data_IF_373782586208
#
_entry.id   IF_373782586208
#
_cell.length_a   1.000
_cell.length_b   1.000
_cell.length_c   1.000
_cell.angle_alpha   90.00
_cell.angle_beta   90.00
_cell.angle_gamma   90.00
#
_symmetry.space_group_name_H-M   'P 1'
#
loop_
_entity.id
_entity.type
_entity.pdbx_description
1 polymer ?
#
# COMPACT_ATOMS: atom_id res chain seq x y z
N UNK A 1 -23.08 -1.56 1.52
CA UNK A 1 -23.10 -0.56 1.40
C UNK A 1 -21.59 -1.26 0.48
N UNK A 2 -20.81 -1.16 -0.97
CA UNK A 2 -19.97 -1.35 -1.17
C UNK A 2 -18.22 -0.95 -0.43
N UNK A 3 -17.24 -2.11 -0.48
CA UNK A 3 -16.22 -1.85 0.12
C UNK A 3 -15.73 -0.87 -1.06
N UNK A 4 -14.07 0.03 -0.73
CA UNK A 4 -13.16 0.39 -1.49
C UNK A 4 -11.48 -0.29 -1.43
N UNK A 5 -11.03 -0.28 -2.11
CA UNK A 5 -9.27 -0.67 -2.28
C UNK A 5 -8.93 0.39 -3.07
N UNK A 6 -7.42 1.28 -2.42
CA UNK A 6 -6.50 2.25 -3.22
C UNK A 6 -5.36 1.01 -3.77
N UNK A 7 -5.24 1.20 -4.98
CA UNK A 7 -4.25 -0.01 -4.91
C UNK A 7 -3.39 1.06 -5.47
N UNK A 8 -2.04 1.35 -5.13
CA UNK A 8 -0.73 2.15 -5.57
C UNK A 8 0.52 1.35 -4.93
N UNK A 9 1.49 2.54 -5.41
CA UNK A 9 2.96 2.30 -5.05
C UNK A 9 3.00 2.74 -3.83
N UNK A 10 4.31 2.60 -2.50
CA UNK A 10 5.28 3.36 -1.61
C UNK A 10 5.15 4.92 -2.03
N UNK A 11 4.72 5.94 -1.39
CA UNK A 11 4.89 7.01 -1.61
C UNK A 11 4.49 7.51 -2.72
N UNK A 12 3.36 6.99 -3.49
CA UNK A 12 2.93 7.74 -4.28
C UNK A 12 1.42 9.09 -4.32
N UNK A 13 1.16 8.95 -3.34
CA UNK A 13 0.17 9.80 -2.66
C UNK A 13 -0.69 9.56 -1.80
N UNK A 14 -0.84 7.89 -2.03
CA UNK A 14 -2.10 7.16 -1.79
C UNK A 14 -2.33 7.30 -0.24
N UNK A 15 -1.26 7.74 0.35
CA UNK A 15 -1.98 7.98 2.22
C UNK A 15 -2.56 9.21 2.31
N UNK A 16 -2.30 10.36 1.52
CA UNK A 16 -2.97 11.15 1.62
C UNK A 16 -4.58 11.41 1.10
N UNK A 17 -4.42 10.62 -0.15
CA UNK A 17 -6.19 10.14 -0.27
C UNK A 17 -6.81 9.37 0.77
N UNK A 18 -6.35 8.16 1.49
CA UNK A 18 -6.83 7.59 2.66
C UNK A 18 -7.48 8.19 4.06
N UNK A 19 -6.17 9.01 4.18
CA UNK A 19 -6.21 9.65 5.21
C UNK A 19 -7.73 10.73 5.02
N UNK A 20 -7.67 11.48 3.74
CA UNK A 20 -9.20 12.38 3.60
C UNK A 20 -10.22 11.44 3.62
N UNK A 21 -10.25 10.16 3.63
CA UNK A 21 -11.34 9.53 3.27
C UNK A 21 -11.79 9.13 4.64
N UNK A 22 -10.64 8.41 6.00
CA UNK A 22 -10.73 8.22 6.85
C UNK A 22 -11.11 9.46 7.73
N UNK A 23 -11.15 10.52 7.49
CA UNK A 23 -11.55 11.91 8.19
C UNK A 23 -12.46 12.20 7.84
N UNK A 24 -13.46 11.90 7.22
CA UNK A 24 -14.72 11.74 6.95
C UNK A 24 -15.50 10.80 7.82
N UNK A 25 -15.59 10.00 8.52
CA UNK A 25 -15.74 9.21 9.58
C UNK A 25 -16.83 8.20 8.79
N UNK A 26 -17.20 8.10 7.55
CA UNK A 26 -18.15 6.80 6.68
C UNK A 26 -17.55 6.43 5.62
N UNK A 27 -16.04 6.64 5.34
CA UNK A 27 -15.64 5.96 4.37
C UNK A 27 -14.40 4.76 5.02
N UNK A 28 -14.92 4.06 5.94
CA UNK A 28 -13.95 3.20 6.44
C UNK A 28 -12.91 3.26 7.15
N UNK A 29 -12.22 2.52 7.55
CA UNK A 29 -10.48 2.55 8.20
C UNK A 29 -9.64 2.32 7.20
N UNK A 30 -9.27 2.56 6.52
CA UNK A 30 -8.28 2.49 4.91
C UNK A 30 -6.66 2.19 6.17
N UNK A 31 -6.34 0.68 6.14
CA UNK A 31 -4.95 0.42 6.66
C UNK A 31 -4.48 -0.38 5.35
N UNK A 32 -2.66 -0.31 5.37
CA UNK A 32 -2.43 -1.42 5.00
C UNK A 32 -2.55 -2.69 5.74
N UNK A 33 -3.23 -3.31 5.87
CA UNK A 33 -3.36 -4.75 6.26
C UNK A 33 -2.64 -5.43 5.81
N UNK A 34 -2.15 -5.24 4.48
CA UNK A 34 -1.26 -6.63 3.61
C UNK A 34 -0.16 -6.31 3.56
N UNK A 35 0.74 -5.17 4.76
CA UNK A 35 2.14 -5.02 4.43
C UNK A 35 3.19 -5.91 5.61
N UNK A 36 2.31 -6.99 6.27
CA UNK A 36 2.61 -7.78 7.40
C UNK A 36 3.63 -8.87 6.81
N UNK A 37 4.80 -9.10 7.00
CA UNK A 37 5.67 -10.21 6.61
C UNK A 37 5.28 -11.33 7.85
N UNK A 38 4.78 -12.76 6.76
CA UNK A 38 4.54 -13.67 8.13
C UNK A 38 5.51 -14.35 9.11
N UNK A 39 6.98 -13.73 8.61
CA UNK A 39 8.35 -14.64 9.18
C UNK A 39 8.78 -13.51 10.33
N UNK A 40 7.76 -12.77 10.52
CA UNK A 40 8.43 -11.00 11.00
C UNK A 40 7.10 -10.75 11.98
N UNK A 41 6.22 -10.69 11.59
CA UNK A 41 4.65 -10.14 12.28
C UNK A 41 5.53 -8.57 11.74
N UNK A 42 6.11 -8.15 11.11
CA UNK A 42 6.34 -6.40 10.71
C UNK A 42 6.05 -6.12 8.99
N UNK A 43 5.79 -4.82 9.13
CA UNK A 43 6.10 -4.43 7.36
C UNK A 43 7.85 -4.27 7.03
N UNK A 44 7.79 -4.50 5.71
CA UNK A 44 8.96 -4.57 5.25
C UNK A 44 9.78 -3.52 5.67
N UNK A 45 11.07 -4.17 6.24
CA UNK A 45 12.56 -3.36 6.80
C UNK A 45 13.28 -2.74 5.58
N UNK A 46 14.02 -1.35 5.73
CA UNK A 46 15.15 -1.24 5.26
C UNK A 46 15.70 -2.09 4.33
N UNK A 47 16.38 -2.96 4.90
CA UNK A 47 17.20 -4.18 4.11
C UNK A 47 16.49 -5.09 3.54
N UNK A 48 15.34 -5.10 3.75
CA UNK A 48 14.20 -5.48 3.04
C UNK A 48 13.99 -5.51 1.49
N UNK A 49 13.74 -4.12 1.63
CA UNK A 49 13.83 -3.54 0.40
C UNK A 49 14.84 -3.68 -0.45
N UNK A 50 15.91 -3.89 -0.06
CA UNK A 50 17.17 -3.73 -0.86
C UNK A 50 17.75 -5.21 -1.04
N UNK A 51 16.79 -6.45 -0.80
CA UNK A 51 17.36 -7.94 -0.66
C UNK A 51 17.96 -7.93 -1.98
N UNK A 52 19.18 -8.43 -2.83
CA UNK A 52 19.67 -8.65 -3.34
C UNK A 52 20.23 -7.61 -4.25
N UNK A 53 20.54 -6.39 -3.23
CA UNK A 53 21.92 -5.52 -3.75
C UNK A 53 22.92 -6.08 -2.57
N UNK A 54 24.32 -6.28 -3.10
CA UNK A 54 25.14 -6.76 -2.77
C UNK A 54 26.25 -5.02 -2.51
N UNK A 55 26.15 -4.02 -2.44
CA UNK A 55 26.76 -2.86 -2.58
C UNK A 55 26.45 -2.18 -0.69
N UNK A 56 27.53 -2.37 -0.58
CA UNK A 56 28.15 -1.97 1.30
C UNK A 56 27.77 -0.78 1.15
N UNK A 57 27.93 0.50 0.38
CA UNK A 57 27.65 1.63 0.69
C UNK A 57 26.34 2.08 0.88
N UNK A 58 25.46 1.18 0.35
CA UNK A 58 23.90 0.97 0.56
C UNK A 58 23.63 0.63 1.99
N UNK A 59 23.78 -0.78 1.87
CA UNK A 59 23.43 -1.39 3.39
C UNK A 59 24.20 -0.63 4.63
N UNK A 60 25.40 -0.04 4.67
CA UNK A 60 25.76 0.49 5.94
C UNK A 60 24.90 1.44 6.10
N UNK A 61 23.68 2.35 5.35
CA UNK A 61 22.79 3.72 5.55
C UNK A 61 21.69 3.22 6.16
N UNK A 62 21.61 1.47 6.11
CA UNK A 62 20.52 0.74 6.40
C UNK A 62 20.16 0.42 7.86
N UNK A 63 19.26 0.43 8.81
CA UNK A 63 18.99 -0.17 10.07
C UNK A 63 19.16 -1.79 9.97
N UNK A 64 19.97 -1.92 10.73
CA UNK A 64 20.36 -3.70 10.89
C UNK A 64 18.69 -3.88 10.93
N UNK A 65 18.48 -5.62 10.52
CA UNK A 65 17.20 -6.41 10.81
C UNK A 65 16.96 -6.99 11.97
N UNK A 66 15.57 -6.25 12.40
CA UNK A 66 14.75 -6.47 13.82
C UNK A 66 14.46 -8.07 13.38
N UNK A 67 14.55 -9.48 14.04
CA UNK A 67 13.89 -10.78 13.51
C UNK A 67 12.44 -10.53 13.95
N UNK A 68 12.12 -9.51 14.53
CA UNK A 68 10.17 -9.74 14.76
C UNK A 68 10.15 -11.03 15.45
N UNK A 69 8.84 -11.15 15.35
CA UNK A 69 8.20 -12.14 16.16
C UNK A 69 6.85 -12.50 14.88
N UNK A 70 7.08 -13.86 14.34
CA UNK A 70 6.19 -14.81 13.18
C UNK A 70 5.34 -14.43 13.78
N UNK A 71 3.64 -13.80 12.64
CA UNK A 71 2.16 -13.97 13.12
C UNK A 71 1.79 -15.24 13.02
N UNK A 72 1.20 -15.65 14.14
CA UNK A 72 0.57 -16.87 14.75
C UNK A 72 -0.85 -16.93 14.23
N UNK A 73 -1.35 -15.81 13.20
CA UNK A 73 -2.62 -15.74 13.30
C UNK A 73 -3.14 -16.86 12.14
N UNK A 74 -4.15 -17.61 12.28
CA UNK A 74 -4.83 -18.39 11.24
C UNK A 74 -5.56 -17.32 10.17
N UNK A 75 -5.19 -18.01 8.82
CA UNK A 75 -6.07 -17.34 7.78
C UNK A 75 -7.32 -16.76 8.07
N UNK A 76 -8.07 -17.73 8.72
CA UNK A 76 -9.63 -16.76 9.07
C UNK A 76 -9.91 -15.92 10.58
N UNK A 77 -9.10 -15.98 10.97
CA UNK A 77 -8.32 -14.80 12.23
C UNK A 77 -8.01 -13.26 11.60
N UNK A 78 -7.14 -13.86 10.60
CA UNK A 78 -6.56 -12.69 10.11
C UNK A 78 -7.35 -11.77 8.87
N UNK A 79 -8.68 -12.70 8.33
CA UNK A 79 -9.28 -12.27 7.42
C UNK A 79 -10.27 -11.16 8.27
N UNK A 80 -11.06 -12.11 9.41
CA UNK A 80 -11.63 -11.30 10.45
C UNK A 80 -11.54 -10.26 10.93
N UNK A 81 -10.02 -10.58 11.12
CA UNK A 81 -9.42 -9.03 11.37
C UNK A 81 -9.63 -7.48 10.84
N UNK A 82 -8.91 -8.08 9.41
CA UNK A 82 -8.96 -7.22 8.15
C UNK A 82 -10.52 -6.89 8.09
N UNK A 83 -11.51 -7.62 7.97
CA UNK A 83 -13.06 -6.94 7.79
C UNK A 83 -13.38 -6.16 8.70
N UNK A 84 -13.34 -6.77 9.90
CA UNK A 84 -13.76 -5.65 11.56
C UNK A 84 -12.58 -4.54 11.25
N UNK A 85 -11.32 -4.33 11.07
CA UNK A 85 -10.99 -2.93 11.53
C UNK A 85 -10.76 -1.89 9.98
N UNK A 86 -11.33 -2.27 9.08
CA UNK A 86 -11.58 -1.52 7.67
C UNK A 86 -12.66 -0.49 8.07
N UNK A 87 -13.69 -1.35 9.28
CA UNK A 87 -14.80 -0.69 8.61
C UNK A 87 -15.43 0.45 9.74
N UNK A 88 -16.28 1.32 9.23
CA UNK A 88 -17.18 2.40 10.14
C UNK A 88 -18.29 1.89 10.63
N UNK A 89 -19.09 2.39 11.48
CA UNK A 89 -20.17 1.78 11.93
C UNK A 89 -21.17 1.89 10.81
N UNK A 90 -21.39 2.83 10.02
CA UNK A 90 -22.10 2.61 8.05
C UNK A 90 -21.82 1.46 7.71
N UNK A 91 -21.00 0.30 7.91
CA UNK A 91 -20.70 -0.91 7.40
C UNK A 91 -19.58 -0.13 5.89
N UNK A 92 -19.41 0.46 5.73
CA UNK A 92 -18.62 0.98 4.65
C UNK A 92 -16.90 0.01 5.10
N UNK A 93 -16.33 -0.97 4.40
CA UNK A 93 -15.00 -1.18 4.41
C UNK A 93 -14.06 -0.37 3.53
N UNK A 94 -13.22 0.37 4.01
CA UNK A 94 -11.82 0.80 3.15
C UNK A 94 -10.03 0.04 3.35
N UNK A 95 -9.45 0.44 2.41
CA UNK A 95 -8.07 -0.55 2.63
C UNK A 95 -6.79 0.22 1.57
N UNK A 96 -6.13 -0.47 1.68
CA UNK A 96 -4.90 0.17 0.81
C UNK A 96 -4.03 -1.16 0.58
N UNK A 97 -3.85 -1.17 -0.41
CA UNK A 97 -2.95 -2.30 -0.98
C UNK A 97 -1.53 -1.90 -2.15
N UNK A 98 -0.77 -2.31 -1.68
CA UNK A 98 0.55 -2.15 -2.59
C UNK A 98 0.65 -2.78 -3.33
N UNK A 99 1.69 -3.20 -4.70
CA UNK A 99 1.46 -4.16 -5.49
C UNK A 99 3.05 -5.09 -4.95
N UNK A 100 4.02 -4.91 -4.34
CA UNK A 100 4.61 -5.82 -3.50
C UNK A 100 4.09 -6.47 -2.47
N UNK A 101 2.47 -5.97 -2.21
CA UNK A 101 1.66 -6.73 -1.07
C UNK A 101 0.65 -7.86 -1.89
N UNK A 102 0.59 -8.20 -3.27
CA UNK A 102 -0.44 -8.68 -3.65
C UNK A 102 0.16 -10.07 -3.82
N UNK A 103 1.60 -10.33 -3.95
CA UNK A 103 1.14 -12.06 -3.50
C UNK A 103 1.44 -12.69 -2.22
N UNK A 104 1.55 -11.95 -1.19
CA UNK A 104 1.63 -11.90 0.00
C UNK A 104 0.38 -12.34 0.39
N UNK A 105 -0.79 -11.55 0.13
CA UNK A 105 -2.55 -11.54 0.00
C UNK A 105 -2.65 -12.61 -0.31
N UNK A 106 -1.88 -13.07 -1.54
CA UNK A 106 -2.41 -14.12 -2.54
C UNK A 106 -2.34 -15.64 -1.69
N UNK A 107 -0.89 -15.49 -0.95
CA UNK A 107 -0.22 -16.71 -0.15
C UNK A 107 -1.54 -16.75 1.34
N UNK A 108 -1.85 -15.98 1.84
CA UNK A 108 -2.28 -15.97 2.36
C UNK A 108 -3.93 -16.08 2.24
N UNK A 109 -4.56 -15.62 1.43
CA UNK A 109 -5.83 -15.54 1.09
C UNK A 109 -6.18 -17.46 0.73
N UNK A 110 -5.18 -18.39 -0.21
CA UNK A 110 -4.99 -19.63 -0.45
C UNK A 110 -5.00 -20.58 0.16
N UNK A 111 -4.86 -20.20 2.12
CA UNK A 111 -5.47 -21.13 3.30
C UNK A 111 -6.42 -20.79 3.34
N UNK A 112 -7.43 -19.89 2.90
CA UNK A 112 -8.57 -19.85 3.29
C UNK A 112 -9.60 -20.89 2.92
N UNK A 113 -10.42 -21.35 4.11
CA UNK A 113 -11.54 -22.72 3.64
C UNK A 113 -12.64 -22.65 2.65
N UNK A 114 -13.00 -20.97 2.10
CA UNK A 114 -13.69 -20.92 0.97
C UNK A 114 -13.18 -20.28 -0.12
N UNK A 115 -12.10 -20.70 -0.40
CA UNK A 115 -11.36 -19.96 -1.66
C UNK A 115 -11.93 -19.64 -2.86
N UNK A 116 -12.32 -19.30 -3.75
CA UNK A 116 -13.26 -19.03 -4.93
C UNK A 116 -12.12 -18.97 -5.83
N UNK A 117 -11.74 -18.84 -6.03
CA UNK A 117 -10.14 -18.78 -6.91
C UNK A 117 -8.76 -18.91 -7.26
N UNK A 118 -7.93 -18.74 -8.08
CA UNK A 118 -5.92 -18.96 -7.40
C UNK A 118 -5.76 -17.43 -7.74
N UNK A 119 -6.16 -16.15 -8.43
CA UNK A 119 -5.43 -14.97 -8.76
C UNK A 119 -5.97 -14.18 -7.73
N UNK A 120 -5.39 -13.09 -7.74
CA UNK A 120 -5.55 -12.01 -7.41
C UNK A 120 -7.05 -11.31 -6.48
N UNK A 121 -7.62 -11.06 -7.76
CA UNK A 121 -8.73 -10.58 -7.70
C UNK A 121 -9.60 -11.47 -6.85
N UNK A 122 -9.85 -12.73 -7.15
CA UNK A 122 -10.28 -13.59 -6.46
C UNK A 122 -9.82 -13.60 -4.57
N UNK A 123 -8.43 -13.34 -4.27
CA UNK A 123 -7.62 -13.42 -3.18
C UNK A 123 -8.76 -11.91 -2.56
N UNK A 124 -8.19 -11.01 -2.95
CA UNK A 124 -9.24 -9.83 -2.40
C UNK A 124 -10.82 -9.62 -2.16
N UNK A 125 -11.19 -10.57 -3.19
CA UNK A 125 -13.23 -10.83 -3.15
C UNK A 125 -13.15 -11.79 -2.06
N UNK A 126 -12.54 -12.90 -1.70
CA UNK A 126 -12.38 -13.56 -0.38
C UNK A 126 -11.99 -13.03 1.16
N UNK A 127 -10.99 -11.95 1.03
CA UNK A 127 -10.67 -11.55 2.17
C UNK A 127 -11.92 -10.15 2.59
N UNK A 128 -11.62 -9.45 1.68
CA UNK A 128 -13.11 -8.32 1.81
C UNK A 128 -14.46 -8.61 1.91
N UNK A 129 -14.82 -9.83 1.15
CA UNK A 129 -16.26 -10.38 1.34
C UNK A 129 -16.88 -10.14 0.37
N UNK A 130 -16.65 -8.85 -0.49
CA UNK A 130 -17.31 -8.42 -1.78
C UNK A 130 -16.10 -7.72 -2.55
N UNK A 131 -16.94 -7.45 -3.77
CA UNK A 131 -15.89 -6.93 -5.08
C UNK A 131 -15.75 -5.53 -4.51
N UNK A 132 -14.35 -4.59 -4.53
CA UNK A 132 -14.13 -3.53 -3.74
C UNK A 132 -14.53 -2.65 -5.23
N UNK A 133 -14.72 -1.48 -4.70
CA UNK A 133 -14.73 -0.05 -5.87
C UNK A 133 -13.10 0.03 -5.92
N UNK A 134 -12.55 -0.47 -7.30
CA UNK A 134 -11.02 -0.43 -7.41
C UNK A 134 -10.60 1.24 -7.76
N UNK A 135 -9.75 1.95 -6.93
CA UNK A 135 -9.01 3.13 -6.71
C UNK A 135 -7.71 3.24 -6.87
N UNK A 136 -7.06 3.78 -8.36
CA UNK A 136 -5.84 3.48 -8.48
C UNK A 136 -5.22 4.88 -8.46
N UNK A 137 -3.98 4.92 -7.57
CA UNK A 137 -2.80 5.97 -7.18
C UNK A 137 -1.44 6.17 -7.89
N UNK A 138 -1.40 6.65 -8.93
CA UNK A 138 -0.05 6.74 -9.69
C UNK A 138 0.47 7.85 -9.49
N UNK A 139 1.83 8.06 -9.31
CA UNK A 139 2.85 9.19 -9.30
C UNK A 139 3.54 8.75 -10.78
N UNK A 140 3.56 10.14 -11.66
CA UNK A 140 4.16 10.13 -13.14
C UNK A 140 5.73 10.43 -12.68
N UNK A 141 5.85 11.49 -11.60
CA UNK A 141 7.19 11.50 -11.14
C UNK A 141 7.96 10.52 -10.66
N UNK A 142 8.23 9.49 -10.88
CA UNK A 142 9.05 8.28 -10.26
C UNK A 142 10.54 8.93 -9.37
N UNK A 143 11.41 9.95 -9.98
CA UNK A 143 12.19 10.56 -9.37
C UNK A 143 11.85 10.88 -8.14
N UNK A 144 10.97 11.73 -8.27
CA UNK A 144 10.51 12.23 -6.62
C UNK A 144 10.19 11.39 -6.11
N UNK A 145 9.26 10.93 -6.28
CA UNK A 145 8.96 8.68 -5.68
C UNK A 145 10.05 8.45 -4.90
N UNK A 146 10.81 8.10 -5.98
CA UNK A 146 12.43 7.44 -4.96
C UNK A 146 12.60 7.90 -4.23
N UNK A 147 13.23 9.12 -4.13
CA UNK A 147 13.80 10.40 -3.76
C UNK A 147 13.33 10.07 -2.34
N UNK A 148 11.96 10.41 -2.16
CA UNK A 148 11.00 10.40 -1.18
C UNK A 148 10.93 9.09 -0.21
N UNK A 149 11.18 8.16 -0.73
CA UNK A 149 11.13 7.07 -0.47
C UNK A 149 12.63 6.08 0.25
N UNK A 150 13.79 6.67 -0.56
CA UNK A 150 15.29 6.44 -0.35
C UNK A 150 15.55 7.12 1.36
N UNK A 151 14.59 8.57 1.67
CA UNK A 151 14.24 9.08 2.52
C UNK A 151 13.52 8.48 3.84
N UNK A 152 12.47 8.21 3.20
CA UNK A 152 11.49 7.21 4.31
C UNK A 152 12.46 6.16 5.05
N UNK A 153 12.89 5.56 4.15
CA UNK A 153 13.64 4.27 4.64
C UNK A 153 14.83 4.42 5.75
N UNK A 154 15.29 5.66 5.18
CA UNK A 154 16.64 5.66 6.30
C UNK A 154 16.17 6.10 7.23
N UNK A 155 15.07 7.05 7.54
CA UNK A 155 14.71 7.90 8.62
C UNK A 155 13.68 7.11 9.42
N UNK A 156 13.07 5.98 9.28
CA UNK A 156 12.07 5.33 9.32
C UNK A 156 10.94 5.50 9.43
N UNK A 157 10.61 7.01 8.96
CA UNK A 157 9.41 7.63 9.00
C UNK A 157 8.75 7.79 7.77
N UNK A 158 7.61 7.04 7.66
CA UNK A 158 7.00 7.33 6.30
C UNK A 158 5.06 8.08 6.11
N UNK A 159 5.35 8.14 7.67
CA UNK A 159 4.19 9.27 7.56
C UNK A 159 4.48 10.26 8.78
N UNK A 160 4.01 11.54 8.44
CA UNK A 160 4.37 12.68 9.65
C UNK A 160 5.70 13.27 9.51
N UNK A 161 6.33 13.91 10.48
CA UNK A 161 7.51 14.22 10.58
C UNK A 161 8.44 13.67 11.30
N UNK A 162 9.52 13.34 10.32
CA UNK A 162 10.49 12.92 11.00
C UNK A 162 11.08 13.16 11.91
N UNK A 163 12.27 12.35 12.73
CA UNK A 163 12.53 12.98 14.20
C UNK A 163 13.70 14.00 13.83
N UNK A 164 13.74 14.76 13.81
CA UNK A 164 15.06 15.90 13.28
C UNK A 164 16.23 15.81 13.37
N UNK A 165 16.63 14.69 14.18
CA UNK A 165 18.08 14.09 13.85
C UNK A 165 18.59 12.96 13.03
N UNK A 166 17.34 12.38 12.75
CA UNK A 166 17.16 11.18 11.96
C UNK A 166 17.34 11.84 10.78
N UNK A 167 16.62 12.90 10.65
CA UNK A 167 16.17 13.35 9.10
C UNK A 167 17.50 14.20 8.52
N UNK A 168 17.83 14.69 9.74
CA UNK A 168 19.32 15.44 9.43
C UNK A 168 20.57 14.47 9.09
N UNK A 169 19.95 13.24 9.02
CA UNK A 169 21.03 11.61 9.21
C UNK A 169 21.10 11.42 7.87
N UNK A 170 19.61 11.70 6.98
CA UNK A 170 19.68 11.13 5.38
C UNK A 170 20.95 11.36 4.76
N UNK A 171 21.35 10.78 4.00
CA UNK A 171 22.00 10.95 2.85
C UNK A 171 22.01 10.59 1.42
N UNK A 172 22.09 11.27 0.78
CA UNK A 172 21.99 11.11 -1.23
C UNK A 172 22.73 9.80 -1.59
N UNK A 173 22.03 8.61 -2.13
CA UNK A 173 22.53 7.79 -2.61
C UNK A 173 22.36 7.44 -3.94
N UNK A 174 22.83 7.75 -5.15
CA UNK A 174 22.75 7.44 -6.15
C UNK A 174 22.01 5.83 -7.25
N UNK A 175 22.92 4.74 -6.21
CA UNK A 175 22.63 3.03 -6.50
C UNK A 175 21.06 3.12 -6.09
N UNK A 176 21.32 3.55 -4.84
CA UNK A 176 19.81 3.24 -3.70
C UNK A 176 18.23 3.76 -4.74
N UNK A 177 18.58 5.38 -5.22
CA UNK A 177 17.78 5.84 -5.49
C UNK A 177 17.45 5.38 -7.07
N UNK A 178 18.02 4.65 -7.53
CA UNK A 178 18.03 4.09 -9.02
C UNK A 178 17.38 2.75 -8.53
N UNK A 179 17.89 1.76 -8.14
CA UNK A 179 17.61 0.77 -7.01
C UNK A 179 15.84 1.07 -7.35
N UNK A 180 15.82 1.77 -6.17
CA UNK A 180 14.09 2.46 -6.04
C UNK A 180 13.35 2.73 -7.30
N UNK A 181 14.03 3.45 -8.06
CA UNK A 181 13.08 3.64 -9.60
C UNK A 181 12.77 2.70 -10.23
N UNK A 182 13.78 1.52 -10.12
CA UNK A 182 13.13 -0.09 -11.41
C UNK A 182 12.37 -0.47 -10.12
N UNK A 183 11.97 -0.93 -9.07
CA UNK A 183 11.42 -1.37 -8.10
C UNK A 183 10.21 -0.72 -8.25
N UNK A 184 9.57 0.97 -8.19
CA UNK A 184 8.48 1.38 -8.62
C UNK A 184 7.89 0.79 -9.88
N UNK A 185 8.41 1.28 -10.81
CA UNK A 185 8.32 0.80 -12.20
C UNK A 185 7.69 -0.35 -12.11
N UNK A 186 8.29 -1.34 -11.83
CA UNK A 186 7.96 -2.58 -11.93
C UNK A 186 7.15 -2.51 -10.86
N UNK A 187 6.58 -2.24 -9.85
CA UNK A 187 5.39 -2.19 -9.28
C UNK A 187 4.38 -1.69 -10.44
N UNK A 188 4.28 -0.78 -10.87
CA UNK A 188 3.44 0.35 -11.65
C UNK A 188 3.16 -0.87 -13.07
N UNK A 189 3.96 -1.35 -13.52
CA UNK A 189 3.87 -2.13 -14.90
C UNK A 189 2.65 -2.98 -14.22
N UNK A 190 3.20 -4.16 -12.92
CA UNK A 190 2.32 -5.08 -12.61
C UNK A 190 1.14 -4.92 -12.40
N UNK A 191 0.44 -3.59 -11.66
CA UNK A 191 -1.03 -3.04 -11.82
C UNK A 191 -1.09 -2.75 -12.98
N UNK A 192 -0.68 -2.23 -14.14
CA UNK A 192 -1.52 -1.88 -15.26
C UNK A 192 -1.00 -3.08 -15.97
N UNK A 193 -0.46 -4.63 -15.87
CA UNK A 193 -0.39 -5.84 -16.31
C UNK A 193 -2.21 -6.30 -15.68
N UNK A 194 -2.23 -6.74 -14.55
CA UNK A 194 -3.38 -6.69 -14.10
C UNK A 194 -4.58 -6.29 -14.31
N UNK A 195 -4.28 -5.35 -14.26
CA UNK A 195 -5.73 -4.03 -15.02
C UNK A 195 -5.86 -4.57 -16.23
N UNK A 196 -5.33 -4.71 -17.14
CA UNK A 196 -5.68 -5.09 -18.72
C UNK A 196 -6.14 -6.91 -18.40
N UNK A 197 -5.45 -7.36 -17.91
CA UNK A 197 -5.51 -9.11 -17.49
C UNK A 197 -6.80 -9.41 -17.37
N UNK A 198 -7.43 -8.99 -16.40
CA UNK A 198 -9.10 -9.09 -15.49
C UNK A 198 -9.52 -7.94 -16.18
N UNK A 199 -9.48 -7.04 -16.58
CA UNK A 199 -10.41 -6.54 -17.34
C UNK A 199 -10.94 -5.37 -16.31
N UNK A 200 -9.76 -4.65 -15.72
CA UNK A 200 -10.69 -3.90 -14.70
C UNK A 200 -10.28 -2.29 -15.20
N UNK A 201 -11.25 -1.58 -14.85
CA UNK A 201 -10.85 0.01 -14.84
C UNK A 201 -11.48 0.68 -13.28
N UNK A 202 -9.79 0.83 -13.16
CA UNK A 202 -9.70 1.55 -11.77
C UNK A 202 -10.29 3.12 -12.07
N UNK A 203 -10.63 3.54 -10.74
CA UNK A 203 -10.60 5.10 -10.59
C UNK A 203 -9.45 5.64 -10.64
N UNK A 204 -8.61 6.39 -11.55
CA UNK A 204 -7.01 6.76 -11.26
C UNK A 204 -7.23 8.45 -10.70
N UNK A 205 -6.31 8.10 -9.79
CA UNK A 205 -6.14 9.25 -8.98
C UNK A 205 -4.81 9.68 -9.22
N UNK A 206 -4.25 11.24 -9.52
CA UNK A 206 -3.21 11.73 -9.48
C UNK A 206 -3.01 12.21 -8.17
N UNK A 207 -1.57 12.45 -7.57
CA UNK A 207 -1.40 12.77 -6.58
C UNK A 207 -1.52 14.79 -6.16
N UNK A 208 -1.55 14.96 -5.32
CA UNK A 208 -2.10 16.84 -5.39
C UNK A 208 -3.40 17.07 -6.34
N UNK A 209 -4.39 16.14 -6.72
CA UNK A 209 -5.86 15.84 -7.45
C UNK A 209 -6.80 16.45 -6.65
N UNK A 210 -6.94 17.30 -5.33
CA UNK A 210 -8.24 17.45 -4.49
C UNK A 210 -9.64 17.21 -5.40
N UNK A 211 -10.53 16.64 -5.08
CA UNK A 211 -12.11 16.17 -5.65
C UNK A 211 -11.62 17.84 -5.66
N UNK A 212 -12.65 18.36 -7.02
CA UNK A 212 -13.64 19.88 -6.73
C UNK A 212 -14.52 19.18 -6.28
N UNK A 213 -15.33 19.84 -4.92
CA UNK A 213 -16.99 19.21 -5.11
C UNK A 213 -17.26 20.27 -6.08
N UNK A 214 -17.89 19.05 -7.39
CA UNK A 214 -19.17 19.25 -8.09
C UNK A 214 -19.65 20.69 -7.88
N UNK A 215 -19.29 22.08 -8.35
CA UNK A 215 -20.35 22.97 -8.75
C UNK A 215 -20.96 22.56 -9.76
N UNK A 216 -21.74 21.75 -9.67
CA UNK A 216 -23.29 21.87 -10.81
C UNK A 216 -24.22 21.25 -9.66
N UNK A 217 -25.05 21.62 -8.60
CA UNK A 217 -26.31 21.79 -8.07
C UNK A 217 -26.92 22.78 -7.31
N UNK A 218 -27.46 23.58 -8.32
CA UNK A 218 -27.67 25.04 -7.89
C UNK A 218 -28.07 25.94 -8.65
N UNK A 219 -28.84 25.37 -9.50
CA UNK A 219 -29.96 26.47 -10.13
C UNK A 219 -31.07 25.78 -11.04
N UNK A 220 -32.16 25.70 -9.76
CA UNK A 220 -33.48 25.40 -9.86
C UNK A 220 -34.29 26.27 -9.14
N UNK A 221 -34.26 27.64 -9.31
CA UNK A 221 -35.71 28.47 -8.98
C UNK A 221 -35.30 29.55 -9.97
#
# INVERSE_FOLDING_TARGET
>A
MRPYLVLATQRSGSTLLVESLRATGCAGEPQEFFQYLPSTGMAPQPREWFAGVDDDTILQLLDPLDPGTPDTATPVAWREHVRTSGRTPNGVWGGKLMWNQTALLQQRAAQLPDRSGDGLRAAIRDVIGNEPVFVHVHRPDVVSQAVSFWRAVQTQVWRGHPDPKRDSQAVYHAGAIAHIIRNLRDQENGWRAWFAEEGIDPIIRLPGVMAQPDRDCGQCA
#
